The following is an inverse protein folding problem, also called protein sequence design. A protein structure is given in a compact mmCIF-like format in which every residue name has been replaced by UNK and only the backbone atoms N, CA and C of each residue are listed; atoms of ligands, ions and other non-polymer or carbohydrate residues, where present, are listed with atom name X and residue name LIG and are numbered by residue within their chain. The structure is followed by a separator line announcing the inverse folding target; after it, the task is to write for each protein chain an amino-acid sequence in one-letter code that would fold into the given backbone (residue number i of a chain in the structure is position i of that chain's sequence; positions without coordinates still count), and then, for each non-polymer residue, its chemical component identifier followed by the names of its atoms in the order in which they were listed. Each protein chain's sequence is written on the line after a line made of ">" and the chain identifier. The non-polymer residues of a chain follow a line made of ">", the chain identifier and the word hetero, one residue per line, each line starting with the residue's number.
data_IF_383635257273
#
_entry.id   IF_383635257273
#
_cell.length_a   1.000
_cell.length_b   1.000
_cell.length_c   1.000
_cell.angle_alpha   90.00
_cell.angle_beta   90.00
_cell.angle_gamma   90.00
#
_symmetry.space_group_name_H-M   'P 1'
#
loop_
_entity.id
_entity.type
_entity.pdbx_description
1 polymer ?
#
# COMPACT_ATOMS: atom_id res chain seq x y z
N UNK A 1 2.12 42.67 61.07
CA UNK A 1 2.11 41.51 61.89
C UNK A 1 1.45 40.46 60.85
N UNK A 2 3.01 40.08 60.38
CA UNK A 2 2.85 39.17 58.88
C UNK A 2 2.67 37.97 58.48
N UNK A 3 1.75 37.46 57.03
CA UNK A 3 1.47 36.32 57.03
C UNK A 3 2.24 35.61 55.58
N UNK A 4 3.04 35.29 55.91
CA UNK A 4 3.53 34.38 54.54
C UNK A 4 3.06 33.34 54.08
N UNK A 5 3.21 32.47 53.01
CA UNK A 5 2.51 31.68 52.53
C UNK A 5 3.38 30.24 52.38
N UNK A 6 2.89 28.99 53.55
CA UNK A 6 3.32 27.81 53.30
C UNK A 6 2.85 27.14 52.14
N UNK A 7 3.77 26.67 51.23
CA UNK A 7 3.37 26.04 49.60
C UNK A 7 4.12 24.66 50.26
N UNK A 8 2.92 23.90 50.46
CA UNK A 8 3.00 22.33 50.75
C UNK A 8 3.43 22.03 49.24
N UNK A 9 4.69 21.49 49.01
CA UNK A 9 5.06 20.54 47.93
C UNK A 9 4.47 19.50 48.22
N UNK A 10 4.08 18.97 46.52
CA UNK A 10 3.37 17.39 47.06
C UNK A 10 4.42 16.48 46.55
N UNK A 11 4.49 15.06 47.08
CA UNK A 11 5.85 14.49 46.72
C UNK A 11 5.31 13.62 44.83
N UNK A 12 6.36 13.98 44.12
CA UNK A 12 6.51 13.48 42.91
C UNK A 12 6.50 11.84 42.60
N UNK A 13 5.86 11.38 42.24
CA UNK A 13 5.97 10.05 41.94
C UNK A 13 6.87 9.71 40.74
N UNK A 14 8.01 9.05 41.25
CA UNK A 14 9.11 8.35 40.60
C UNK A 14 8.25 7.09 39.66
N UNK A 15 8.34 7.52 38.29
CA UNK A 15 7.66 6.33 37.61
C UNK A 15 8.18 5.17 37.43
N UNK A 16 8.39 4.55 37.74
CA UNK A 16 9.41 3.23 37.13
C UNK A 16 9.48 2.79 35.70
N UNK A 17 11.02 2.69 35.77
CA UNK A 17 11.47 1.90 34.19
C UNK A 17 10.65 0.51 34.04
N UNK A 18 10.73 1.04 32.67
CA UNK A 18 9.93 -0.57 32.60
C UNK A 18 10.65 -0.74 30.86
N UNK A 19 10.89 -1.59 30.48
CA UNK A 19 11.09 -2.33 29.76
C UNK A 19 10.60 -2.92 28.19
N UNK A 20 10.74 -2.19 27.40
CA UNK A 20 9.56 -2.19 25.65
C UNK A 20 10.62 -3.33 25.14
N UNK A 21 10.12 -4.20 24.88
CA UNK A 21 11.36 -5.23 23.59
C UNK A 21 10.51 -5.11 22.68
N UNK A 22 10.76 -4.34 21.81
CA UNK A 22 10.03 -4.71 19.98
C UNK A 22 10.73 -5.93 19.40
N UNK A 23 10.31 -6.41 18.84
CA UNK A 23 10.68 -7.76 17.67
C UNK A 23 10.00 -7.74 16.65
N UNK A 24 10.83 -7.78 15.60
CA UNK A 24 10.41 -7.48 14.32
C UNK A 24 11.34 -7.79 13.16
N UNK A 25 10.74 -8.21 12.01
CA UNK A 25 11.46 -8.65 10.66
C UNK A 25 11.01 -7.01 9.65
N UNK A 26 12.19 -6.63 9.16
CA UNK A 26 12.17 -5.82 7.77
C UNK A 26 12.12 -7.28 6.70
N UNK A 27 11.34 -7.26 5.72
CA UNK A 27 11.51 -7.59 4.91
C UNK A 27 11.31 -6.46 3.62
N UNK A 28 12.20 -6.28 2.86
CA UNK A 28 12.25 -5.89 1.85
C UNK A 28 11.05 -5.77 0.82
N UNK A 29 10.12 -5.03 0.17
CA UNK A 29 9.20 -5.16 -0.84
C UNK A 29 9.40 -5.74 -1.84
N UNK A 30 8.84 -6.86 -2.60
CA UNK A 30 9.88 -7.44 -3.50
C UNK A 30 9.88 -7.04 -4.77
N UNK A 31 9.27 -6.05 -5.03
CA UNK A 31 8.49 -5.52 -6.40
C UNK A 31 8.13 -3.73 -6.10
N UNK A 32 8.64 -2.93 -7.13
CA UNK A 32 8.67 -1.41 -6.80
C UNK A 32 6.88 -0.88 -7.77
N UNK A 33 5.95 -0.41 -7.11
CA UNK A 33 5.02 0.12 -8.25
C UNK A 33 4.94 1.50 -7.95
N UNK A 34 5.10 2.51 -9.26
CA UNK A 34 5.23 3.42 -9.35
C UNK A 34 4.04 3.82 -9.95
N UNK A 35 3.00 4.66 -9.67
CA UNK A 35 1.79 4.94 -9.89
C UNK A 35 1.86 6.93 -10.50
N UNK A 36 2.63 6.96 -11.79
CA UNK A 36 2.36 8.41 -12.24
C UNK A 36 1.03 9.30 -12.36
N UNK A 37 0.94 10.00 -12.72
CA UNK A 37 -0.20 11.28 -12.69
C UNK A 37 -1.18 10.60 -13.93
N UNK A 38 -0.51 10.13 -15.14
CA UNK A 38 -1.34 9.80 -16.29
C UNK A 38 -2.01 8.24 -15.62
N UNK A 39 -1.66 7.58 -14.23
CA UNK A 39 -2.37 6.42 -13.95
C UNK A 39 -1.97 4.95 -14.49
N UNK A 40 -0.80 4.97 -15.32
CA UNK A 40 -0.60 3.93 -16.24
C UNK A 40 0.62 3.93 -15.47
N UNK A 41 0.94 2.13 -14.93
CA UNK A 41 2.01 1.81 -14.26
C UNK A 41 2.01 0.61 -14.33
N UNK A 42 3.86 0.10 -14.18
CA UNK A 42 4.35 -1.29 -14.59
C UNK A 42 4.68 -1.89 -13.46
N UNK A 43 4.58 -3.11 -12.76
CA UNK A 43 5.69 -3.73 -11.93
C UNK A 43 6.58 -3.92 -12.62
N UNK A 44 7.85 -3.62 -11.48
CA UNK A 44 9.19 -3.94 -11.63
C UNK A 44 9.86 -4.47 -10.70
N UNK A 45 10.96 -5.41 -10.81
CA UNK A 45 11.35 -6.35 -9.78
C UNK A 45 11.40 -7.05 -9.50
N UNK A 46 10.11 -7.65 -9.36
CA UNK A 46 8.87 -8.50 -9.01
C UNK A 46 9.93 -9.53 -8.82
N UNK A 47 9.72 -10.82 -7.76
CA UNK A 47 10.36 -11.83 -8.09
C UNK A 47 9.22 -13.25 -8.55
N UNK A 48 9.25 -14.43 -8.87
CA UNK A 48 8.48 -15.33 -9.41
C UNK A 48 7.71 -15.39 -8.41
N UNK A 49 7.79 -15.45 -7.04
CA UNK A 49 6.64 -15.11 -6.14
C UNK A 49 5.67 -14.76 -6.45
N UNK A 50 5.33 -13.56 -7.03
CA UNK A 50 4.45 -12.82 -7.73
C UNK A 50 3.84 -13.26 -8.63
N UNK A 51 3.92 -14.78 -9.27
CA UNK A 51 3.12 -15.02 -10.26
C UNK A 51 1.84 -15.85 -9.54
N UNK A 52 0.84 -15.19 -10.54
CA UNK A 52 -0.44 -15.40 -9.92
C UNK A 52 -0.41 -14.56 -8.12
N UNK A 53 -0.11 -13.58 -7.92
CA UNK A 53 -0.27 -12.80 -7.05
C UNK A 53 -1.31 -11.70 -7.82
N UNK A 54 -2.22 -11.18 -6.61
CA UNK A 54 -3.41 -10.35 -7.02
C UNK A 54 -2.90 -8.79 -6.47
N UNK A 55 -3.28 -8.21 -7.69
CA UNK A 55 -3.19 -6.54 -7.73
C UNK A 55 -4.93 -6.21 -7.21
N UNK A 56 -4.75 -5.22 -6.08
CA UNK A 56 -6.49 -4.83 -5.60
C UNK A 56 -6.17 -2.86 -5.84
N UNK A 57 -7.15 -2.77 -6.15
CA UNK A 57 -7.27 -1.18 -5.83
C UNK A 57 -8.42 -0.58 -4.43
N UNK A 58 -7.62 0.10 -3.91
CA UNK A 58 -8.85 0.42 -2.95
C UNK A 58 -9.01 1.97 -3.06
N UNK A 59 -10.52 2.55 -2.69
CA UNK A 59 -10.61 4.02 -2.30
C UNK A 59 -10.23 4.73 -1.49
N UNK A 60 -9.43 5.51 -1.07
CA UNK A 60 -9.46 6.08 0.49
C UNK A 60 -9.96 7.51 0.43
N UNK A 61 -11.47 7.02 0.82
CA UNK A 61 -12.13 8.26 1.04
C UNK A 61 -13.96 7.90 0.65
N UNK A 62 -14.72 9.21 0.69
CA UNK A 62 -15.96 9.18 -0.28
C UNK A 62 -15.35 10.20 -1.82
N UNK A 63 -16.31 9.08 -2.50
CA UNK A 63 -15.83 9.76 -3.93
C UNK A 63 -16.39 8.54 -5.47
N UNK A 64 -16.20 8.62 -6.27
CA UNK A 64 -16.96 7.52 -7.14
C UNK A 64 -15.21 6.47 -7.21
N UNK A 65 -15.89 5.11 -7.36
CA UNK A 65 -14.43 4.25 -7.40
C UNK A 65 -13.79 4.23 -7.93
N UNK A 66 -12.73 3.25 -8.63
CA UNK A 66 -11.58 3.17 -9.68
C UNK A 66 -11.56 1.60 -9.81
N UNK A 67 -11.09 1.23 -10.94
CA UNK A 67 -10.95 0.01 -11.92
C UNK A 67 -9.22 0.02 -11.98
N UNK A 68 -8.64 -1.32 -11.72
CA UNK A 68 -7.34 -1.62 -12.64
C UNK A 68 -7.27 -2.30 -13.81
N UNK A 69 -7.30 -1.51 -15.08
CA UNK A 69 -7.34 -2.05 -16.62
C UNK A 69 -5.78 -3.09 -16.56
N UNK A 70 -5.78 -4.38 -17.04
CA UNK A 70 -4.56 -4.60 -17.53
C UNK A 70 -4.46 -4.70 -18.92
N UNK A 71 -3.63 -3.91 -18.84
CA UNK A 71 -3.09 -2.67 -20.47
C UNK A 71 -3.42 -3.64 -21.49
N UNK A 72 -2.87 -5.26 -21.46
CA UNK A 72 -2.73 -6.19 -22.54
C UNK A 72 -3.96 -6.34 -22.97
N UNK A 73 -4.66 -7.31 -21.90
CA UNK A 73 -5.59 -7.70 -22.06
C UNK A 73 -7.03 -6.92 -22.31
N UNK A 74 -6.77 -5.83 -21.96
CA UNK A 74 -8.31 -4.92 -21.54
C UNK A 74 -8.81 -5.18 -20.35
N UNK A 75 -8.68 -6.56 -19.74
CA UNK A 75 -9.46 -6.96 -18.53
C UNK A 75 -9.59 -6.16 -17.42
N UNK A 76 -10.33 -4.82 -16.95
CA UNK A 76 -10.97 -4.24 -15.92
C UNK A 76 -11.86 -5.22 -14.60
N UNK A 77 -10.91 -4.28 -13.52
CA UNK A 77 -11.71 -5.03 -12.48
C UNK A 77 -10.71 -3.98 -11.56
N UNK A 78 -11.52 -4.66 -10.19
CA UNK A 78 -10.97 -4.12 -9.07
C UNK A 78 -9.78 -4.43 -8.43
N UNK A 79 -10.18 -5.87 -8.67
CA UNK A 79 -9.09 -6.89 -8.74
C UNK A 79 -8.53 -7.88 -9.59
N UNK A 80 -6.86 -7.50 -10.17
CA UNK A 80 -6.61 -7.95 -11.17
C UNK A 80 -5.67 -8.90 -10.72
N UNK A 81 -5.17 -10.06 -11.38
CA UNK A 81 -4.15 -10.65 -11.05
C UNK A 81 -2.97 -10.19 -11.94
N UNK A 82 -1.82 -10.09 -11.14
CA UNK A 82 -0.60 -10.13 -11.08
C UNK A 82 -0.14 -10.90 -12.46
N UNK A 83 0.64 -10.04 -13.25
CA UNK A 83 1.01 -10.52 -14.53
C UNK A 83 2.65 -10.26 -14.95
N UNK A 84 3.15 -11.53 -15.50
CA UNK A 84 4.98 -11.58 -14.79
C UNK A 84 5.63 -11.35 -16.70
N UNK A 85 6.29 -10.34 -16.50
CA UNK A 85 7.19 -9.87 -17.76
C UNK A 85 8.14 -10.39 -18.42
N UNK A 86 8.46 -12.07 -18.30
CA UNK A 86 9.05 -13.13 -18.89
C UNK A 86 8.27 -13.74 -19.09
N UNK A 87 8.51 -14.89 -20.43
CA UNK A 87 7.94 -15.79 -20.29
C UNK A 87 9.04 -16.88 -20.78
N UNK A 88 8.96 -18.20 -20.06
CA UNK A 88 9.31 -19.48 -20.22
C UNK A 88 8.51 -20.41 -21.18
N UNK A 89 8.62 -20.93 -22.27
CA UNK A 89 7.92 -22.28 -22.98
C UNK A 89 7.12 -22.89 -21.58
N UNK A 90 5.24 -23.14 -21.40
CA UNK A 90 5.06 -23.71 -20.61
C UNK A 90 4.59 -22.91 -19.79
N UNK A 91 4.58 -21.76 -19.49
CA UNK A 91 3.49 -21.14 -18.30
C UNK A 91 2.71 -20.15 -19.29
N UNK A 92 1.66 -19.46 -18.44
CA UNK A 92 0.71 -18.87 -18.77
C UNK A 92 1.75 -17.41 -18.81
N UNK A 93 1.38 -16.37 -19.94
CA UNK A 93 1.92 -15.21 -20.21
C UNK A 93 1.17 -13.99 -19.54
N UNK A 94 1.43 -13.29 -19.11
CA UNK A 94 1.67 -12.50 -18.13
C UNK A 94 1.67 -10.55 -18.25
N UNK A 95 0.77 -10.55 -18.15
CA UNK A 95 1.11 -8.67 -18.54
C UNK A 95 1.76 -7.62 -17.16
N UNK A 96 3.05 -6.78 -17.44
CA UNK A 96 3.44 -6.12 -16.47
C UNK A 96 2.69 -4.97 -16.02
N UNK A 97 1.90 -3.97 -16.94
CA UNK A 97 1.75 -3.10 -17.47
C UNK A 97 -0.09 -2.68 -16.96
N UNK A 98 -0.35 -2.11 -16.14
CA UNK A 98 -1.73 -1.56 -15.66
C UNK A 98 -2.40 -0.05 -15.83
N UNK A 99 -3.42 0.39 -16.19
CA UNK A 99 -3.73 1.51 -15.59
C UNK A 99 -5.14 1.85 -14.46
N UNK A 100 -4.59 2.64 -13.99
CA UNK A 100 -6.21 3.01 -12.97
C UNK A 100 -7.14 4.30 -13.82
N UNK A 101 -8.07 3.57 -13.93
CA UNK A 101 -9.59 4.22 -14.51
C UNK A 101 -10.35 4.23 -13.38
N UNK A 102 -10.57 5.91 -13.17
CA UNK A 102 -11.94 6.31 -12.05
C UNK A 102 -13.11 6.34 -12.82
N UNK A 103 -14.40 5.81 -11.92
CA UNK A 103 -15.32 5.82 -12.53
C UNK A 103 -16.16 6.87 -12.80
N UNK A 104 -15.50 8.31 -12.38
CA UNK A 104 -15.59 9.60 -13.03
C UNK A 104 -14.37 10.29 -13.61
N UNK A 105 -14.15 10.29 -14.66
CA UNK A 105 -13.60 11.08 -15.56
C UNK A 105 -12.88 12.54 -15.01
N UNK A 106 -11.43 12.68 -14.41
CA UNK A 106 -11.06 13.56 -13.54
C UNK A 106 -11.37 13.88 -12.28
N UNK A 107 -11.94 12.74 -11.89
CA UNK A 107 -12.09 12.61 -10.38
C UNK A 107 -10.59 12.64 -9.49
N UNK A 108 -10.51 13.43 -8.66
CA UNK A 108 -9.37 13.34 -7.42
C UNK A 108 -9.38 12.78 -6.43
N UNK A 109 -9.77 11.24 -6.27
CA UNK A 109 -9.97 10.67 -5.52
C UNK A 109 -8.10 10.15 -5.16
N UNK A 110 -8.06 10.05 -4.03
CA UNK A 110 -7.29 8.90 -3.27
C UNK A 110 -7.68 7.58 -3.76
N UNK A 111 -6.69 7.02 -4.27
CA UNK A 111 -6.19 5.24 -4.36
C UNK A 111 -5.48 4.39 -3.59
N UNK A 112 -5.75 3.67 -2.73
CA UNK A 112 -4.31 2.62 -2.63
C UNK A 112 -4.48 1.42 -3.19
N UNK A 113 -3.59 1.59 -3.99
CA UNK A 113 -3.24 0.24 -5.13
C UNK A 113 -2.13 -1.11 -4.04
N UNK A 114 -2.76 -2.30 -3.88
CA UNK A 114 -1.93 -3.26 -2.62
C UNK A 114 -1.65 -4.39 -4.21
N UNK A 115 -0.54 -4.88 -4.02
CA UNK A 115 0.10 -6.28 -4.40
C UNK A 115 0.07 -7.22 -3.00
N UNK A 116 -0.94 -8.40 -2.88
CA UNK A 116 -0.95 -9.63 -2.16
C UNK A 116 -0.04 -10.97 -3.41
N UNK A 117 1.07 -11.13 -2.59
CA UNK A 117 1.63 -12.18 -2.53
C UNK A 117 0.92 -13.35 -2.20
N UNK A 118 0.98 -14.46 -2.85
CA UNK A 118 0.78 -15.58 -3.10
C UNK A 118 1.93 -16.58 -1.86
#
# INVERSE_FOLDING_TARGET
>A
MACLPVLLGAPTAALADGVIRFSGRIVEAPCAIRVPADGQFALTGCPLSAEGSTLTIERSGPGAGARLVDVASGAAAERLPVAAAEVAVDRRNFSSHYRIEPATPGSTDAYLVSLDYL
#
